data_IF_069472794554
#
_entry.id   IF_069472794554
#
_cell.length_a   1.000
_cell.length_b   1.000
_cell.length_c   1.000
_cell.angle_alpha   90.00
_cell.angle_beta   90.00
_cell.angle_gamma   90.00
#
_symmetry.space_group_name_H-M   'P 1'
#
loop_
_entity.id
_entity.type
_entity.pdbx_description
1 polymer ?
#
# COMPACT_ATOMS: atom_id res chain seq x y z
N UNK A 1 8.47 -20.17 23.81
CA UNK A 1 8.38 -20.48 22.19
C UNK A 1 9.49 -19.26 22.26
N UNK A 2 10.93 -19.14 21.90
CA UNK A 2 12.04 -18.30 22.46
C UNK A 2 12.69 -17.05 21.17
N UNK A 3 12.56 -16.06 21.68
CA UNK A 3 13.00 -14.78 21.20
C UNK A 3 13.91 -14.90 20.64
N UNK A 4 15.02 -15.79 20.11
CA UNK A 4 16.26 -16.24 19.40
C UNK A 4 15.63 -16.46 17.90
N UNK A 5 14.70 -17.61 17.55
CA UNK A 5 14.49 -17.55 16.54
C UNK A 5 13.97 -16.28 15.66
N UNK A 6 13.82 -14.98 16.05
CA UNK A 6 13.32 -13.27 15.80
C UNK A 6 14.77 -12.49 15.31
N UNK A 7 15.71 -13.09 16.80
CA UNK A 7 17.21 -12.29 16.27
C UNK A 7 17.76 -13.04 15.37
N UNK A 8 17.71 -14.53 15.52
CA UNK A 8 18.90 -15.26 14.24
C UNK A 8 18.24 -14.91 12.86
N UNK A 9 17.01 -14.07 12.44
CA UNK A 9 16.61 -13.71 11.06
C UNK A 9 17.64 -12.27 10.82
N UNK A 10 17.76 -11.35 11.75
CA UNK A 10 18.11 -10.19 11.40
C UNK A 10 20.03 -10.56 11.43
N UNK A 11 20.70 -12.05 11.23
CA UNK A 11 22.10 -11.65 11.14
C UNK A 11 22.62 -11.99 10.40
N UNK A 12 21.23 -12.26 9.04
CA UNK A 12 21.76 -12.61 7.74
C UNK A 12 22.29 -11.39 6.97
N UNK A 13 22.35 -10.56 6.72
CA UNK A 13 22.60 -9.37 6.02
C UNK A 13 23.88 -8.53 6.13
N UNK A 14 25.24 -9.32 5.81
CA UNK A 14 26.02 -8.83 5.76
C UNK A 14 26.96 -9.41 4.48
N UNK A 15 27.37 -8.32 3.55
CA UNK A 15 28.12 -8.29 2.59
C UNK A 15 27.48 -8.10 0.84
N UNK A 16 27.79 -7.20 0.38
CA UNK A 16 27.26 -6.39 -1.34
C UNK A 16 26.25 -5.61 -0.79
N UNK A 17 26.35 -4.62 -1.66
CA UNK A 17 27.19 -3.64 -2.73
C UNK A 17 27.39 -2.31 -2.35
N UNK A 18 28.92 -1.95 -3.19
CA UNK A 18 29.34 -0.49 -3.15
C UNK A 18 28.78 -0.11 -4.44
N UNK A 19 27.77 1.61 -4.52
CA UNK A 19 27.59 1.88 -5.83
C UNK A 19 25.88 1.59 -6.32
N UNK A 20 25.10 2.41 -6.42
CA UNK A 20 23.88 2.46 -6.23
C UNK A 20 22.82 1.35 -7.84
N UNK A 21 22.65 0.25 -7.67
CA UNK A 21 22.22 -0.02 -8.52
C UNK A 21 20.87 -0.95 -7.68
N UNK A 22 19.35 -0.40 -8.07
CA UNK A 22 18.49 -1.32 -8.00
C UNK A 22 18.06 -2.83 -7.22
N UNK A 23 17.92 -2.78 -5.74
CA UNK A 23 17.88 -3.92 -5.11
C UNK A 23 16.22 -4.27 -5.26
N UNK A 24 16.57 -5.18 -6.16
CA UNK A 24 15.51 -6.19 -6.35
C UNK A 24 15.19 -7.12 -5.07
N UNK A 25 14.63 -6.16 -3.83
CA UNK A 25 14.44 -7.17 -3.04
C UNK A 25 14.22 -8.53 -3.57
N UNK A 26 14.13 -9.86 -3.67
CA UNK A 26 14.08 -10.67 -4.20
C UNK A 26 12.51 -10.85 -3.19
N UNK A 27 11.22 -11.15 -4.26
CA UNK A 27 10.21 -11.62 -3.63
C UNK A 27 9.88 -11.54 -2.10
N UNK A 28 9.28 -11.26 -1.50
CA UNK A 28 9.00 -11.91 0.32
C UNK A 28 8.37 -12.82 0.43
N UNK A 29 8.54 -14.01 -0.45
CA UNK A 29 7.91 -15.11 -0.77
C UNK A 29 9.03 -16.22 0.12
N UNK A 30 8.82 -16.26 1.32
CA UNK A 30 9.53 -17.58 2.32
C UNK A 30 7.84 -17.93 2.29
N UNK A 31 7.61 -18.81 1.36
CA UNK A 31 6.77 -19.87 0.98
C UNK A 31 7.24 -21.22 0.43
N UNK A 32 7.83 -21.42 0.55
CA UNK A 32 8.47 -22.70 0.72
C UNK A 32 7.36 -23.93 0.78
N UNK A 33 6.13 -24.03 0.59
CA UNK A 33 5.32 -25.50 0.50
C UNK A 33 3.87 -25.25 0.85
N UNK A 34 3.00 -24.09 1.01
CA UNK A 34 1.74 -23.87 0.68
C UNK A 34 1.24 -23.23 0.13
N UNK A 35 0.71 -23.46 -1.14
CA UNK A 35 0.01 -22.68 -2.09
C UNK A 35 -0.08 -21.15 -2.21
N UNK A 36 0.00 -20.62 -1.15
CA UNK A 36 -0.51 -19.12 -0.76
C UNK A 36 0.41 -18.28 -1.51
N UNK A 37 -0.16 -17.68 -2.10
CA UNK A 37 0.58 -16.44 -3.28
C UNK A 37 0.25 -14.91 -2.13
N UNK A 38 1.65 -14.35 -2.16
CA UNK A 38 1.77 -13.27 -1.69
C UNK A 38 0.32 -12.17 -1.80
N UNK A 39 0.17 -11.45 -1.01
CA UNK A 39 -0.68 -10.37 -1.28
C UNK A 39 -0.12 -8.85 -1.01
N UNK A 40 1.18 -8.78 -1.18
CA UNK A 40 1.90 -7.66 -0.34
C UNK A 40 2.34 -7.27 -1.87
N UNK A 41 3.03 -5.89 -2.14
CA UNK A 41 2.90 -4.97 -3.18
C UNK A 41 4.58 -4.11 -2.97
N UNK A 42 5.05 -4.40 -3.63
CA UNK A 42 6.34 -3.00 -3.47
C UNK A 42 6.45 -2.60 -5.05
N UNK A 43 7.17 -1.48 -4.57
CA UNK A 43 7.80 -0.63 -6.10
C UNK A 43 9.10 0.02 -5.51
N UNK A 44 9.78 0.38 -6.49
CA UNK A 44 11.06 1.15 -6.35
C UNK A 44 11.45 1.42 -8.31
N UNK A 45 11.12 2.73 -7.62
CA UNK A 45 10.98 3.85 -9.08
C UNK A 45 12.14 4.71 -8.82
N UNK A 46 12.80 5.39 -10.01
CA UNK A 46 13.87 6.56 -10.43
C UNK A 46 12.62 7.35 -11.11
N UNK A 47 12.85 8.45 -10.65
CA UNK A 47 11.83 9.57 -11.21
C UNK A 47 12.62 10.92 -11.57
N UNK A 48 12.79 11.65 -13.13
CA UNK A 48 13.38 12.56 -13.15
C UNK A 48 12.35 13.81 -12.60
N UNK A 49 12.95 14.06 -11.47
CA UNK A 49 12.24 15.65 -11.25
C UNK A 49 13.13 16.91 -11.20
N UNK A 50 12.41 18.17 -11.43
CA UNK A 50 13.55 19.03 -11.96
C UNK A 50 14.78 18.64 -12.10
N UNK A 51 14.92 17.99 -13.44
CA UNK A 51 15.95 17.44 -13.77
C UNK A 51 16.84 16.66 -13.01
N UNK A 52 16.48 16.45 -11.45
CA UNK A 52 17.41 16.21 -10.70
C UNK A 52 16.57 14.21 -10.41
N UNK A 53 17.57 13.41 -9.95
CA UNK A 53 17.22 12.03 -9.54
C UNK A 53 16.37 11.57 -8.13
N UNK A 54 15.20 11.50 -8.35
CA UNK A 54 14.28 10.95 -6.81
C UNK A 54 14.13 9.59 -6.79
N UNK A 55 14.28 9.00 -5.99
CA UNK A 55 13.82 7.59 -5.62
C UNK A 55 12.89 7.46 -5.08
N UNK A 56 11.40 6.98 -5.36
CA UNK A 56 10.19 6.23 -5.07
C UNK A 56 10.50 4.73 -4.51
N UNK A 57 10.22 4.45 -3.16
CA UNK A 57 10.15 3.24 -2.52
C UNK A 57 8.04 2.93 -1.78
N UNK A 58 7.64 2.09 -2.32
CA UNK A 58 6.48 1.58 -1.80
C UNK A 58 6.55 0.54 -1.37
N UNK A 59 5.76 0.21 -0.56
CA UNK A 59 5.62 -1.25 0.18
C UNK A 59 3.91 -1.31 0.71
N UNK A 60 3.29 -2.20 -0.12
CA UNK A 60 1.89 -2.14 0.72
C UNK A 60 1.87 -3.62 0.81
N UNK A 61 1.24 -3.64 2.21
CA UNK A 61 0.29 -5.26 2.76
C UNK A 61 -0.77 -5.67 2.00
N UNK A 62 -1.30 -6.53 1.14
CA UNK A 62 -2.01 -6.96 0.68
C UNK A 62 -3.36 -7.69 2.06
N UNK A 63 -4.10 -6.95 2.75
CA UNK A 63 -4.85 -7.43 4.01
C UNK A 63 -5.56 -8.02 3.35
N UNK A 64 -5.82 -9.22 3.85
CA UNK A 64 -6.95 -10.30 4.08
C UNK A 64 -7.97 -9.51 4.62
N UNK A 65 -9.19 -9.17 3.91
CA UNK A 65 -10.49 -8.94 4.84
C UNK A 65 -10.67 -10.99 5.37
N UNK A 66 -10.75 -10.42 6.38
CA UNK A 66 -11.84 -11.45 7.24
C UNK A 66 -13.29 -11.01 6.83
N UNK A 67 -13.80 -10.74 6.14
CA UNK A 67 -14.73 -10.88 5.53
C UNK A 67 -15.59 -12.27 5.94
N UNK A 68 -16.32 -12.11 7.11
CA UNK A 68 -17.64 -12.73 7.84
C UNK A 68 -17.95 -13.84 6.72
N UNK A 69 -17.10 -15.37 7.00
CA UNK A 69 -17.97 -16.89 6.33
C UNK A 69 -19.22 -17.01 6.62
N UNK A 70 -20.58 -16.39 6.98
CA UNK A 70 -21.45 -16.10 7.21
C UNK A 70 -22.48 -16.12 6.32
N UNK A 71 -21.65 -14.97 5.19
CA UNK A 71 -22.69 -14.65 4.28
C UNK A 71 -22.61 -15.73 3.11
N UNK A 72 -21.46 -16.26 3.09
CA UNK A 72 -21.03 -17.88 2.14
C UNK A 72 -21.82 -18.89 2.51
N UNK A 73 -22.40 -19.56 3.45
CA UNK A 73 -23.39 -20.08 3.65
C UNK A 73 -24.61 -20.25 2.99
N UNK A 74 -24.99 -18.86 2.71
CA UNK A 74 -26.11 -18.65 1.66
C UNK A 74 -26.06 -19.13 0.22
N UNK A 75 -24.70 -19.10 -0.43
CA UNK A 75 -24.43 -18.99 -1.75
C UNK A 75 -23.15 -20.49 -1.73
N UNK A 76 -23.53 -21.54 -1.90
CA UNK A 76 -22.31 -23.27 -1.45
C UNK A 76 -21.46 -22.81 -2.94
N UNK A 77 -21.33 -21.84 -3.77
CA UNK A 77 -20.34 -21.92 -4.75
C UNK A 77 -19.29 -20.11 -4.12
N UNK A 78 -19.38 -19.43 -3.47
CA UNK A 78 -18.38 -18.45 -2.93
C UNK A 78 -17.06 -18.97 -2.93
N UNK A 79 -15.82 -18.81 -3.30
CA UNK A 79 -14.86 -19.50 -2.88
C UNK A 79 -14.42 -18.42 -1.57
N UNK A 80 -14.47 -19.16 -0.31
CA UNK A 80 -14.22 -19.20 1.26
C UNK A 80 -12.49 -18.18 1.14
N UNK A 81 -11.95 -17.79 0.62
CA UNK A 81 -10.64 -17.33 0.14
C UNK A 81 -10.16 -16.07 -0.34
N UNK A 82 -9.42 -15.37 1.06
CA UNK A 82 -8.88 -14.42 0.58
C UNK A 82 -9.07 -12.63 0.49
N UNK A 83 -8.62 -12.26 1.19
CA UNK A 83 -8.16 -10.66 0.82
C UNK A 83 -7.41 -10.87 -0.44
N UNK A 84 -8.23 -9.36 -1.69
CA UNK A 84 -7.79 -9.35 -2.90
C UNK A 84 -6.17 -9.00 -2.66
N UNK A 85 -5.73 -8.48 -3.95
CA UNK A 85 -4.51 -7.89 -4.52
C UNK A 85 -5.41 -6.47 -4.96
N UNK A 86 -6.67 -6.24 -5.17
CA UNK A 86 -7.19 -4.77 -5.70
C UNK A 86 -6.86 -3.73 -5.36
N UNK A 87 -7.15 -3.41 -3.46
CA UNK A 87 -6.77 -2.22 -3.18
C UNK A 87 -5.40 -1.84 -3.57
N UNK A 88 -3.88 -3.09 -3.26
CA UNK A 88 -3.05 -2.54 -2.99
C UNK A 88 -2.49 -2.15 -4.63
N UNK A 89 -3.08 -2.67 -5.43
CA UNK A 89 -2.56 -2.70 -6.73
C UNK A 89 -3.23 -1.35 -7.21
N UNK A 90 -4.08 -1.33 -7.20
CA UNK A 90 -5.02 0.31 -6.74
C UNK A 90 -3.77 1.38 -6.68
N UNK A 91 -3.80 1.15 -5.38
CA UNK A 91 -2.67 2.60 -4.81
C UNK A 91 -1.00 1.98 -5.57
N UNK A 92 -0.78 1.43 -5.54
CA UNK A 92 0.77 1.23 -6.11
C UNK A 92 0.62 1.29 -7.76
N UNK A 93 0.07 1.55 -8.42
CA UNK A 93 -0.54 1.96 -9.53
C UNK A 93 -0.97 3.98 -9.51
N UNK A 94 -1.78 3.73 -9.43
CA UNK A 94 -1.73 5.55 -8.94
C UNK A 94 -1.24 6.32 -8.02
N UNK A 95 -0.80 5.95 -7.03
CA UNK A 95 -0.10 6.72 -6.09
C UNK A 95 1.52 7.69 -6.77
N UNK A 96 1.98 6.69 -7.10
CA UNK A 96 3.54 7.05 -8.03
C UNK A 96 3.20 8.29 -9.45
N UNK A 97 1.78 7.97 -9.78
CA UNK A 97 1.55 9.42 -11.01
C UNK A 97 0.92 10.42 -9.96
N UNK A 98 0.00 10.45 -8.92
CA UNK A 98 -0.04 11.44 -8.07
C UNK A 98 0.56 12.24 -7.67
N UNK A 99 1.52 11.44 -7.30
CA UNK A 99 2.59 12.62 -6.18
C UNK A 99 3.85 12.90 -7.60
N UNK A 100 4.52 12.39 -8.45
CA UNK A 100 4.88 12.59 -9.62
C UNK A 100 4.33 14.03 -10.01
N UNK A 101 2.61 13.94 -10.37
CA UNK A 101 2.23 15.26 -11.04
C UNK A 101 2.14 16.80 -9.79
N UNK A 102 2.46 15.73 -8.58
CA UNK A 102 2.18 17.29 -7.59
C UNK A 102 3.50 17.12 -6.91
N UNK A 103 5.14 16.95 -7.26
CA UNK A 103 5.80 16.87 -6.52
C UNK A 103 6.39 17.56 -7.82
N UNK A 104 5.96 17.61 -9.31
CA UNK A 104 6.71 17.67 -10.34
C UNK A 104 6.33 19.61 -10.77
N UNK A 105 6.05 19.89 -9.52
CA UNK A 105 5.72 21.80 -10.10
C UNK A 105 7.08 22.27 -10.29
N UNK A 106 7.09 23.82 -10.13
CA UNK A 106 8.30 24.34 -11.04
C UNK A 106 8.96 24.74 -10.10
N UNK A 107 9.24 24.76 -9.19
CA UNK A 107 10.27 25.20 -7.86
C UNK A 107 10.59 23.55 -6.99
N UNK A 108 11.76 23.97 -6.33
CA UNK A 108 12.12 23.21 -4.91
C UNK A 108 10.82 23.10 -4.29
N UNK A 109 10.49 21.90 -3.19
CA UNK A 109 9.26 22.21 -2.68
C UNK A 109 10.70 22.15 -0.97
N UNK A 110 9.87 22.84 0.17
CA UNK A 110 10.09 22.46 1.62
C UNK A 110 9.81 21.10 2.17
N UNK A 111 10.35 20.27 2.96
CA UNK A 111 10.09 19.48 3.47
C UNK A 111 8.69 19.27 4.20
N UNK A 112 8.47 20.51 4.45
CA UNK A 112 6.57 20.34 4.75
C UNK A 112 5.64 20.29 3.74
N UNK A 113 5.99 21.07 3.03
CA UNK A 113 5.08 20.86 1.30
C UNK A 113 5.76 19.36 1.41
N UNK A 114 6.61 18.30 0.86
CA UNK A 114 6.22 17.22 0.74
C UNK A 114 5.82 16.37 1.79
N UNK A 115 5.88 16.56 2.29
CA UNK A 115 4.92 15.58 4.10
C UNK A 115 3.21 15.70 3.28
N UNK A 116 3.08 17.34 3.25
CA UNK A 116 1.53 17.20 2.97
C UNK A 116 1.17 16.78 1.87
N UNK A 117 1.97 17.06 0.95
CA UNK A 117 1.42 15.99 -0.26
C UNK A 117 1.52 14.71 -0.17
N UNK A 118 2.54 13.88 0.63
CA UNK A 118 2.16 12.46 0.71
C UNK A 118 1.13 12.20 1.75
N UNK A 119 0.55 12.85 2.58
CA UNK A 119 -0.56 13.05 3.02
C UNK A 119 -1.83 12.69 2.31
N UNK A 120 -1.59 14.10 1.73
CA UNK A 120 -3.14 14.80 0.73
C UNK A 120 -3.22 13.70 -0.45
N UNK A 121 -2.14 13.16 -0.97
CA UNK A 121 -1.99 12.05 -1.97
C UNK A 121 -2.47 10.77 -1.68
N UNK A 122 -2.25 10.24 -0.14
CA UNK A 122 -3.08 8.76 -0.29
C UNK A 122 -4.14 9.21 0.29
N UNK A 123 -4.38 10.26 0.98
CA UNK A 123 -5.76 10.46 2.00
C UNK A 123 -6.92 10.30 0.61
N UNK A 124 -6.54 11.31 -0.54
CA UNK A 124 -7.42 11.37 -1.77
C UNK A 124 -7.67 10.14 -2.18
N UNK A 125 -6.48 8.51 -2.21
CA UNK A 125 -7.06 7.94 -3.20
C UNK A 125 -7.96 6.64 -1.53
N UNK A 126 -7.72 6.86 -0.78
CA UNK A 126 -8.81 6.42 0.31
C UNK A 126 -9.90 6.71 0.19
N UNK A 127 -10.09 8.02 -0.05
CA UNK A 127 -11.58 8.82 -0.50
C UNK A 127 -12.30 8.07 -1.79
N UNK A 128 -11.35 7.95 -2.96
CA UNK A 128 -11.66 7.16 -4.52
C UNK A 128 -12.14 6.08 -3.97
N UNK A 129 -11.16 5.21 -3.42
CA UNK A 129 -11.90 3.88 -2.82
C UNK A 129 -13.61 3.68 -2.15
N UNK A 130 -13.11 4.93 -0.93
CA UNK A 130 -14.74 5.01 -0.60
C UNK A 130 -15.83 5.21 -1.50
N UNK A 131 -15.46 6.45 -2.32
CA UNK A 131 -16.48 7.06 -3.23
C UNK A 131 -17.33 6.14 -4.03
N UNK A 132 -15.48 5.43 -4.52
CA UNK A 132 -15.97 4.07 -5.43
C UNK A 132 -17.08 3.12 -4.48
N UNK A 133 -16.69 2.69 -3.66
CA UNK A 133 -17.74 1.85 -3.08
C UNK A 133 -19.20 2.41 -2.82
N UNK A 134 -18.92 3.73 -2.40
CA UNK A 134 -20.68 4.23 -1.43
C UNK A 134 -21.40 4.74 -3.22
N UNK A 135 -21.24 5.23 -4.66
CA UNK A 135 -21.47 5.17 -5.45
C UNK A 135 -22.37 4.05 -6.02
N UNK A 136 -22.02 2.64 -5.60
CA UNK A 136 -22.92 2.02 -5.67
C UNK A 136 -23.68 1.64 -5.47
N UNK A 137 -24.41 2.45 -4.28
CA UNK A 137 -25.79 2.51 -3.46
C UNK A 137 -26.60 3.77 -3.76
N UNK A 138 -27.82 4.19 -3.69
CA UNK A 138 -28.39 5.97 -3.70
C UNK A 138 -27.99 6.18 -2.39
N UNK A 139 -28.28 7.19 -2.61
CA UNK A 139 -28.03 8.20 -1.60
C UNK A 139 -28.99 7.95 -0.12
N UNK A 140 -30.14 7.57 -0.42
CA UNK A 140 -30.88 6.87 1.06
C UNK A 140 -30.77 5.46 0.94
N UNK A 141 -30.13 4.73 1.97
CA UNK A 141 -29.62 3.56 1.78
C UNK A 141 -31.22 2.88 2.51
N UNK A 142 -32.20 3.32 3.11
CA UNK A 142 -33.43 3.18 4.01
C UNK A 142 -34.11 2.12 2.93
N UNK A 143 -33.94 2.57 1.40
CA UNK A 143 -34.63 2.25 0.63
C UNK A 143 -33.95 0.67 0.19
N UNK A 144 -32.85 0.69 0.54
CA UNK A 144 -31.79 -0.43 -0.15
C UNK A 144 -31.96 -2.23 0.66
N UNK A 145 -32.48 -3.27 -0.21
CA UNK A 145 -32.49 -4.41 0.43
C UNK A 145 -31.71 -5.13 0.54
N UNK A 146 -31.40 -6.36 0.69
CA UNK A 146 -30.03 -6.80 0.79
C UNK A 146 -29.92 -7.12 -0.45
N UNK A 147 -30.63 -7.67 -1.14
CA UNK A 147 -30.77 -8.45 -2.40
C UNK A 147 -30.78 -7.68 -3.70
N UNK A 148 -30.48 -5.84 -3.55
CA UNK A 148 -30.31 -4.66 -4.42
C UNK A 148 -28.87 -4.56 -4.09
N UNK A 149 -28.34 -4.42 -2.79
CA UNK A 149 -26.75 -4.79 -2.68
C UNK A 149 -26.73 -5.62 -3.27
N UNK A 150 -26.74 -7.01 -2.72
CA UNK A 150 -26.00 -8.21 -3.26
C UNK A 150 -25.97 -8.29 -5.35
N UNK A 151 -27.00 -7.60 -6.30
CA UNK A 151 -27.28 -6.68 -7.51
C UNK A 151 -26.25 -5.88 -7.53
N UNK A 152 -26.06 -4.96 -7.16
CA UNK A 152 -25.01 -3.53 -7.09
C UNK A 152 -23.84 -4.76 -7.13
N UNK A 153 -23.12 -5.38 -6.30
CA UNK A 153 -21.97 -5.83 -5.84
C UNK A 153 -21.64 -6.64 -7.44
N UNK A 154 -22.52 -7.18 -8.18
CA UNK A 154 -22.56 -8.09 -9.62
C UNK A 154 -21.65 -7.99 -10.74
N UNK A 155 -20.48 -7.77 -11.35
CA UNK A 155 -19.91 -7.91 -12.43
C UNK A 155 -19.98 -9.09 -12.72
N UNK A 156 -21.17 -9.53 -13.76
CA UNK A 156 -20.52 -10.74 -14.71
C UNK A 156 -19.74 -11.04 -15.65
N UNK A 157 -19.04 -9.92 -16.32
CA UNK A 157 -17.86 -9.66 -16.94
C UNK A 157 -16.05 -10.29 -16.10
N UNK A 158 -16.21 -9.59 -14.97
CA UNK A 158 -15.38 -9.89 -14.27
C UNK A 158 -14.90 -11.63 -13.26
N UNK A 159 -13.91 -12.04 -13.40
CA UNK A 159 -13.43 -13.38 -13.49
C UNK A 159 -14.05 -13.46 -10.99
N UNK A 160 -14.18 -12.52 -10.61
CA UNK A 160 -14.61 -12.28 -9.64
C UNK A 160 -15.86 -12.64 -9.57
N UNK A 161 -16.88 -12.65 -9.98
CA UNK A 161 -18.28 -11.96 -10.04
C UNK A 161 -18.23 -10.80 -9.05
N UNK A 162 -17.39 -10.12 -8.96
CA UNK A 162 -17.28 -8.57 -8.52
C UNK A 162 -17.23 -7.79 -8.83
N UNK A 163 -17.86 -6.28 -8.85
CA UNK A 163 -16.90 -5.35 -9.14
C UNK A 163 -15.76 -4.68 -8.68
N UNK A 164 -14.81 -3.71 -9.23
CA UNK A 164 -13.91 -3.77 -8.82
C UNK A 164 -13.68 -2.53 -7.33
N UNK A 165 -14.78 -1.89 -7.65
CA UNK A 165 -15.22 -0.80 -6.69
C UNK A 165 -15.01 -1.90 -5.12
N UNK A 166 -16.23 -2.85 -5.25
CA UNK A 166 -16.30 -3.65 -4.28
C UNK A 166 -14.86 -4.76 -3.79
N UNK A 167 -14.37 -5.07 -4.56
CA UNK A 167 -12.77 -5.72 -4.40
C UNK A 167 -12.13 -4.85 -3.50
N UNK A 168 -11.79 -3.26 -4.24
CA UNK A 168 -10.70 -2.49 -3.62
C UNK A 168 -11.12 -2.01 -2.19
N UNK A 169 -12.74 -1.73 -1.81
CA UNK A 169 -12.84 -1.77 -0.77
C UNK A 169 -13.29 -3.01 0.12
N UNK A 170 -13.29 -4.08 -0.07
CA UNK A 170 -12.95 -5.01 0.84
C UNK A 170 -11.64 -5.76 1.23
N UNK A 171 -10.98 -5.57 -0.05
CA UNK A 171 -9.35 -6.15 0.06
C UNK A 171 -8.69 -5.45 0.95
N UNK A 172 -8.67 -3.87 0.63
CA UNK A 172 -7.84 -2.89 2.26
C UNK A 172 -6.58 -3.02 1.53
N UNK A 173 -5.91 -2.11 1.92
CA UNK A 173 -4.38 -2.49 2.38
C UNK A 173 -3.48 -1.57 3.21
N UNK A 174 -2.22 -2.08 3.93
CA UNK A 174 -1.70 -0.75 4.22
C UNK A 174 -0.73 -0.03 3.35
N UNK A 175 -0.08 0.60 3.31
CA UNK A 175 1.01 1.35 2.73
C UNK A 175 1.57 1.83 3.32
N UNK A 176 3.40 2.30 2.93
CA UNK A 176 4.50 2.37 3.04
C UNK A 176 4.77 2.76 2.47
N UNK A 177 5.64 4.28 2.11
CA UNK A 177 6.12 4.47 1.35
C UNK A 177 7.32 5.85 1.67
N UNK A 178 7.88 5.77 1.12
CA UNK A 178 9.28 6.80 1.04
C UNK A 178 9.49 7.32 -0.65
N UNK A 179 10.24 8.49 -0.21
CA UNK A 179 10.75 9.53 -0.80
C UNK A 179 12.14 10.21 -0.66
N UNK A 180 13.05 9.68 -1.39
CA UNK A 180 14.37 9.55 -1.19
C UNK A 180 14.66 11.21 -2.65
N UNK A 181 14.67 12.43 -1.92
CA UNK A 181 15.37 13.62 -2.70
C UNK A 181 16.79 13.59 -3.17
N UNK A 182 17.13 14.45 -4.42
CA UNK A 182 18.08 14.49 -5.08
C UNK A 182 19.40 14.85 -3.70
N UNK A 183 19.40 15.41 -2.46
CA UNK A 183 20.24 15.93 -1.43
C UNK A 183 20.28 14.52 -0.11
N UNK A 184 19.77 13.58 -0.76
CA UNK A 184 19.45 12.38 0.17
C UNK A 184 19.21 12.35 1.36
N UNK A 185 18.18 13.10 1.16
CA UNK A 185 16.82 13.48 2.50
C UNK A 185 15.44 12.25 2.26
N UNK A 186 14.79 11.86 3.20
CA UNK A 186 13.90 10.65 2.85
C UNK A 186 12.58 11.71 3.83
N UNK A 187 11.90 11.10 2.94
CA UNK A 187 10.29 11.75 3.73
C UNK A 187 9.47 10.10 3.28
N UNK A 188 9.26 9.76 4.94
CA UNK A 188 8.56 8.98 4.90
C UNK A 188 7.08 8.98 5.49
N UNK A 189 6.15 8.29 4.63
CA UNK A 189 4.69 8.29 5.06
C UNK A 189 4.06 6.83 4.75
N UNK A 190 3.47 6.42 5.94
CA UNK A 190 2.45 5.25 5.96
C UNK A 190 0.63 5.82 6.80
N UNK A 191 -0.01 4.86 6.31
CA UNK A 191 -1.17 4.24 6.27
C UNK A 191 -1.83 3.15 7.22
N UNK A 192 -2.07 2.67 8.40
CA UNK A 192 -2.35 1.44 8.77
C UNK A 192 -1.35 0.63 9.40
N UNK A 193 -1.01 -0.39 10.19
CA UNK A 193 -0.23 -1.03 10.72
C UNK A 193 0.80 -1.67 10.29
N UNK A 194 1.25 -1.47 9.52
CA UNK A 194 2.57 -1.47 8.58
C UNK A 194 3.94 -1.21 9.43
N UNK A 195 4.29 -2.14 10.26
CA UNK A 195 5.65 -2.21 10.42
C UNK A 195 6.88 -2.11 9.53
N UNK A 196 6.08 -1.89 8.38
CA UNK A 196 6.93 -1.76 7.54
C UNK A 196 7.56 -0.42 7.72
N UNK A 197 7.18 0.71 7.85
CA UNK A 197 7.59 1.93 8.49
C UNK A 197 9.37 1.55 9.04
N UNK A 198 9.57 0.63 9.78
CA UNK A 198 10.00 0.36 10.77
C UNK A 198 11.39 -0.30 10.10
N UNK A 199 10.57 -1.43 9.14
CA UNK A 199 11.67 -2.02 8.22
C UNK A 199 12.06 -0.95 6.73
N UNK A 200 11.70 0.12 6.48
CA UNK A 200 12.05 0.84 5.53
C UNK A 200 12.74 1.61 6.59
N UNK A 201 12.78 2.18 7.74
CA UNK A 201 13.57 2.69 8.61
C UNK A 201 15.05 1.95 8.74
N UNK A 202 14.92 0.59 8.64
CA UNK A 202 15.71 -0.05 9.29
C UNK A 202 16.60 -0.29 8.34
N UNK A 203 15.92 -0.58 7.08
CA UNK A 203 16.69 -0.33 5.63
C UNK A 203 17.64 0.39 5.65
N UNK A 204 16.92 1.64 5.47
CA UNK A 204 17.58 3.03 5.12
C UNK A 204 18.73 3.36 6.09
N UNK A 205 18.72 3.10 7.66
CA UNK A 205 19.51 3.30 8.30
C UNK A 205 20.93 2.57 8.53
N UNK A 206 20.76 1.23 7.61
CA UNK A 206 21.55 -0.01 7.39
C UNK A 206 22.65 0.63 6.40
N UNK A 207 22.43 1.45 5.71
CA UNK A 207 22.82 2.15 4.54
C UNK A 207 23.56 3.06 4.51
N UNK A 208 23.31 3.77 5.11
CA UNK A 208 23.98 4.95 5.42
C UNK A 208 23.04 6.25 4.81
N UNK A 209 21.88 5.91 4.77
CA UNK A 209 21.11 6.69 3.28
C UNK A 209 20.66 7.96 3.87
N UNK A 210 21.14 7.98 4.91
CA UNK A 210 20.12 9.18 5.94
C UNK A 210 21.08 9.71 6.60
N UNK A 211 21.55 11.43 5.89
CA UNK A 211 21.96 12.82 6.51
C UNK A 211 21.01 13.24 7.56
N UNK A 212 19.64 12.91 7.34
CA UNK A 212 18.51 13.66 7.36
C UNK A 212 16.92 13.00 7.50
N UNK A 213 16.33 12.74 8.97
CA UNK A 213 14.75 11.99 8.32
C UNK A 213 13.71 12.66 8.89
N UNK A 214 12.91 12.82 8.16
CA UNK A 214 11.69 13.66 8.13
C UNK A 214 10.61 12.57 8.40
N UNK A 215 9.82 12.87 9.45
CA UNK A 215 8.60 12.21 9.78
C UNK A 215 7.37 12.73 8.85
N UNK A 216 6.53 11.79 8.47
CA UNK A 216 5.29 12.49 8.31
C UNK A 216 4.76 11.83 8.73
N UNK A 217 3.68 11.88 10.33
CA UNK A 217 3.00 11.16 10.73
C UNK A 217 1.38 11.60 11.11
N UNK A 218 0.62 11.16 10.40
CA UNK A 218 -0.53 10.94 10.16
C UNK A 218 -1.05 10.43 11.99
N UNK A 219 -1.34 10.78 12.97
CA UNK A 219 -1.86 10.03 14.03
C UNK A 219 -3.66 10.50 13.72
N UNK A 220 -3.77 8.59 13.25
CA UNK A 220 -5.46 8.91 13.28
C UNK A 220 -6.02 8.74 14.12
N UNK A 221 -6.72 10.12 14.59
CA UNK A 221 -7.47 10.18 15.55
C UNK A 221 -9.02 10.17 14.34
N UNK A 222 -9.58 8.91 14.42
CA UNK A 222 -11.10 8.45 14.09
C UNK A 222 -11.45 8.48 15.39
N UNK A 223 -12.29 9.32 16.05
CA UNK A 223 -13.52 9.27 17.46
C UNK A 223 -15.06 8.83 16.01
#
# INVERSE_FOLDING_TARGET
MPLQFFLDHLTRVKEIVQGAHIVSLPSLTVNQGTGFYSKDRYMVEKWTLFNESWTFIAVLDGKQAKLWINCAQVTNNFPVGHGGTAAANFVLNELPIALKNSIGATRPLADEEIAQILSRKILALDDQISDGFTSLFPDDLSQVSVDDAARAFKDPSADSGLCIEVLRAISGTTVAVALIDPSNVVHVASVGDCNVCNILLSALLSHNLLKQLNFATNSCLRG
#
